data_IF_570189521615
#
_entry.id   IF_570189521615
#
_cell.length_a   1.000
_cell.length_b   1.000
_cell.length_c   1.000
_cell.angle_alpha   90.00
_cell.angle_beta   90.00
_cell.angle_gamma   90.00
#
_symmetry.space_group_name_H-M   'P 1'
#
loop_
_entity.id
_entity.type
_entity.pdbx_description
1 polymer ?
#
# COMPACT_ATOMS: atom_id res chain seq x y z
N UNK A 1 -3.81 -8.98 -7.18
CA UNK A 1 -3.90 -7.78 -7.06
C UNK A 1 -5.60 -8.02 -6.88
N UNK A 2 -5.96 -6.85 -6.02
CA UNK A 2 -7.21 -6.67 -5.62
C UNK A 2 -7.97 -5.18 -6.13
N UNK A 3 -8.99 -4.99 -6.31
CA UNK A 3 -9.96 -3.96 -6.82
C UNK A 3 -10.10 -3.19 -4.85
N UNK A 4 -9.83 -2.10 -4.91
CA UNK A 4 -10.12 -1.41 -3.46
C UNK A 4 -12.02 -1.53 -3.19
N UNK A 5 -12.43 -0.69 -4.18
CA UNK A 5 -13.81 -0.19 -4.29
C UNK A 5 -14.38 -1.53 -4.07
N UNK A 6 -14.36 -3.17 -5.01
CA UNK A 6 -15.18 -3.73 -4.22
C UNK A 6 -14.46 -4.88 -3.30
N UNK A 7 -13.45 -4.87 -3.02
CA UNK A 7 -13.25 -5.04 -1.44
C UNK A 7 -13.86 -4.40 -0.24
N UNK A 8 -14.49 -2.84 -0.52
CA UNK A 8 -14.58 -2.21 0.16
C UNK A 8 -16.39 -2.88 0.35
N UNK A 9 -16.67 -2.77 -0.80
CA UNK A 9 -18.74 -3.08 -0.99
C UNK A 9 -18.63 -4.68 -0.21
N UNK A 10 -17.89 -5.51 -0.91
CA UNK A 10 -17.87 -6.97 0.00
C UNK A 10 -17.28 -6.83 1.53
N UNK A 11 -16.83 -6.20 1.95
CA UNK A 11 -16.49 -5.81 3.68
C UNK A 11 -17.55 -4.78 3.78
N UNK A 12 -18.73 -4.09 3.38
CA UNK A 12 -19.49 -3.51 4.08
C UNK A 12 -18.96 -2.33 4.83
N UNK A 13 -17.86 -1.85 4.35
CA UNK A 13 -17.17 -0.24 4.89
C UNK A 13 -16.80 0.53 3.77
N UNK A 14 -16.50 1.78 4.23
CA UNK A 14 -15.88 2.80 3.09
C UNK A 14 -14.46 2.66 2.78
N UNK A 15 -14.23 3.11 1.84
CA UNK A 15 -13.04 3.36 1.27
C UNK A 15 -12.49 3.99 2.34
N UNK A 16 -12.40 4.51 3.03
CA UNK A 16 -11.54 5.23 4.69
C UNK A 16 -11.12 4.53 5.85
N UNK A 17 -12.30 3.29 5.82
CA UNK A 17 -12.04 2.51 6.88
C UNK A 17 -11.29 1.56 6.37
N UNK A 18 -11.70 1.14 4.92
CA UNK A 18 -10.50 -0.05 4.07
C UNK A 18 -9.46 0.20 4.37
N UNK A 19 -8.93 1.62 4.39
CA UNK A 19 -7.45 2.09 4.11
C UNK A 19 -7.03 2.19 5.67
N UNK A 20 -7.60 2.89 6.39
CA UNK A 20 -7.38 2.74 7.78
C UNK A 20 -7.20 1.41 8.68
N UNK A 21 -7.75 0.05 8.27
CA UNK A 21 -7.84 -1.50 8.41
C UNK A 21 -6.83 -2.03 7.87
N UNK A 22 -6.55 -1.76 6.35
CA UNK A 22 -4.48 -1.82 5.55
C UNK A 22 -3.70 -1.31 6.45
N UNK A 23 -3.45 -0.60 6.85
CA UNK A 23 -2.49 0.37 7.62
C UNK A 23 -2.55 -0.34 8.91
N UNK A 24 -3.89 -0.86 9.48
CA UNK A 24 -3.68 -1.54 10.73
C UNK A 24 -2.84 -2.76 10.74
N UNK A 25 -3.14 -3.22 9.28
CA UNK A 25 -2.52 -4.27 9.26
C UNK A 25 -1.32 -4.91 9.16
N UNK A 26 -0.68 -3.86 8.30
CA UNK A 26 0.49 -3.50 8.24
C UNK A 26 1.52 -2.97 9.55
N UNK A 27 0.92 -2.35 10.38
CA UNK A 27 1.64 -1.78 11.55
C UNK A 27 1.78 -3.47 12.22
N UNK A 28 0.56 -4.23 12.60
CA UNK A 28 0.63 -5.53 12.98
C UNK A 28 1.56 -6.36 12.25
N UNK A 29 2.04 -5.85 10.90
CA UNK A 29 3.11 -6.81 10.20
C UNK A 29 2.80 -7.94 9.77
N UNK A 30 1.07 -8.01 9.58
CA UNK A 30 0.46 -8.90 8.72
C UNK A 30 0.05 -8.25 7.07
N UNK A 31 0.69 -7.81 6.67
CA UNK A 31 0.64 -7.12 5.40
C UNK A 31 2.00 -6.58 4.97
N UNK A 32 2.39 -7.18 3.59
CA UNK A 32 3.77 -6.63 2.98
C UNK A 32 3.17 -6.20 1.48
N UNK A 33 3.39 -5.20 0.64
CA UNK A 33 3.01 -5.38 -0.58
C UNK A 33 3.05 -3.53 -0.98
N UNK A 34 1.87 -3.31 -1.81
CA UNK A 34 1.51 -1.92 -2.27
C UNK A 34 0.54 -1.04 -2.52
N UNK A 35 -0.10 -0.73 -2.65
CA UNK A 35 -1.34 0.11 -2.87
C UNK A 35 -1.69 1.04 -3.87
N UNK A 36 -1.90 1.30 -4.69
CA UNK A 36 -2.02 2.53 -5.49
C UNK A 36 -3.79 3.04 -5.04
N UNK A 37 -3.96 3.79 -4.44
CA UNK A 37 -5.26 4.46 -3.96
C UNK A 37 -5.68 5.60 -5.36
N UNK A 38 -5.19 5.99 -6.15
CA UNK A 38 -5.76 6.78 -7.06
C UNK A 38 -6.28 5.57 -7.60
N UNK A 39 -5.96 4.80 -8.12
CA UNK A 39 -6.18 3.32 -9.43
C UNK A 39 -7.03 2.54 -8.57
N UNK A 40 -7.09 2.57 -7.57
CA UNK A 40 -7.38 1.81 -6.89
C UNK A 40 -7.47 0.41 -6.65
N UNK A 41 -6.27 0.62 -6.59
CA UNK A 41 -5.62 -1.49 -6.58
C UNK A 41 -4.96 -1.57 -5.45
N UNK A 42 -4.73 -2.74 -5.03
CA UNK A 42 -4.43 -3.31 -4.10
C UNK A 42 -2.88 -4.51 -4.44
N UNK A 43 -1.95 -4.44 -5.00
CA UNK A 43 -0.83 -5.41 -5.23
C UNK A 43 0.10 -6.07 -3.76
N UNK A 44 -0.54 -7.45 -3.74
CA UNK A 44 -0.26 -8.29 -2.54
C UNK A 44 1.22 -8.52 -3.68
N UNK A 45 2.21 -7.98 -3.00
CA UNK A 45 3.91 -8.77 -3.72
C UNK A 45 4.88 -8.32 -2.77
N UNK A 46 5.72 -9.55 -2.78
CA UNK A 46 6.75 -10.00 -1.95
C UNK A 46 7.16 -8.34 -1.29
N UNK A 47 7.30 -7.60 -0.51
CA UNK A 47 7.60 -6.75 0.11
C UNK A 47 9.28 -7.19 0.58
N UNK A 48 9.64 -7.80 0.50
CA UNK A 48 11.39 -8.17 0.63
C UNK A 48 11.84 -8.11 -0.70
N UNK A 49 11.26 -7.54 -1.51
CA UNK A 49 12.14 -7.13 -2.99
C UNK A 49 11.81 -5.82 -3.24
N UNK A 50 10.78 -4.93 -1.73
CA UNK A 50 10.75 -3.53 -2.12
C UNK A 50 11.99 -3.01 -1.15
N UNK A 51 13.03 -2.96 -1.38
CA UNK A 51 14.31 -2.52 -0.57
C UNK A 51 14.22 -0.78 -0.16
N UNK A 52 14.35 -0.37 0.74
CA UNK A 52 14.39 0.56 1.42
C UNK A 52 15.33 1.36 0.07
N UNK A 53 14.57 2.41 -0.51
CA UNK A 53 15.19 3.38 -1.42
C UNK A 53 15.33 3.24 -2.85
N UNK A 54 14.14 1.80 -3.40
CA UNK A 54 13.98 1.38 -4.59
C UNK A 54 13.19 2.46 -5.02
N UNK A 55 13.16 2.44 -6.61
CA UNK A 55 11.77 3.30 -7.19
C UNK A 55 10.41 2.87 -6.69
N UNK A 56 9.43 3.80 -7.44
CA UNK A 56 8.22 3.50 -7.04
C UNK A 56 7.95 2.56 -7.97
N UNK A 57 7.76 0.70 -7.95
CA UNK A 57 7.41 0.00 -8.82
C UNK A 57 5.98 0.10 -9.55
N UNK A 58 5.37 1.39 -9.67
CA UNK A 58 4.26 1.38 -10.47
C UNK A 58 4.30 2.34 -11.50
N UNK A 59 5.43 3.52 -11.06
CA UNK A 59 5.66 4.84 -11.83
C UNK A 59 7.19 4.93 -12.03
N UNK A 60 8.25 3.92 -11.67
CA UNK A 60 9.42 4.61 -11.41
C UNK A 60 10.19 5.69 -10.29
N UNK A 61 8.70 6.60 -9.77
CA UNK A 61 9.34 8.13 -8.96
C UNK A 61 10.60 7.73 -7.54
N UNK A 62 10.49 8.75 -7.25
CA UNK A 62 11.49 8.55 -5.89
C UNK A 62 10.42 8.25 -5.12
N UNK A 63 10.47 7.93 -3.70
CA UNK A 63 10.15 7.12 -2.87
C UNK A 63 10.40 8.10 -1.38
N UNK A 64 9.43 8.69 -0.86
CA UNK A 64 9.15 9.11 0.79
C UNK A 64 8.85 8.49 1.68
N UNK A 65 9.75 8.39 3.03
CA UNK A 65 8.90 7.85 4.05
C UNK A 65 8.77 8.42 4.95
N UNK A 66 7.22 8.29 4.70
CA UNK A 66 6.18 8.66 5.31
C UNK A 66 5.28 8.28 7.07
N UNK A 67 6.33 7.22 7.36
CA UNK A 67 5.85 6.17 8.62
C UNK A 67 6.67 5.14 8.67
N UNK A 68 7.15 4.39 10.12
CA UNK A 68 6.88 3.04 10.36
C UNK A 68 6.88 2.08 9.93
N UNK A 69 7.45 2.06 8.16
CA UNK A 69 7.32 0.86 7.28
C UNK A 69 6.30 1.14 6.01
N UNK A 70 6.00 2.41 6.28
CA UNK A 70 5.30 3.24 5.07
C UNK A 70 6.24 3.86 4.23
N UNK A 71 6.11 3.90 3.05
CA UNK A 71 7.14 4.58 2.04
C UNK A 71 5.69 5.04 1.03
N UNK A 72 6.04 6.49 0.72
CA UNK A 72 4.64 7.05 -0.25
C UNK A 72 5.60 7.49 -1.40
N UNK A 73 4.70 7.21 -2.71
CA UNK A 73 4.88 7.71 -3.59
C UNK A 73 4.37 8.89 -4.30
N UNK A 74 4.93 10.56 -4.03
CA UNK A 74 4.28 11.92 -3.88
C UNK A 74 3.55 11.65 -5.85
N UNK A 75 3.96 10.91 -6.56
CA UNK A 75 3.71 11.25 -7.76
C UNK A 75 2.58 10.39 -8.39
N UNK A 76 2.12 9.51 -7.62
CA UNK A 76 1.00 8.42 -8.69
C UNK A 76 0.60 7.74 -6.84
N UNK A 77 0.39 8.18 -6.28
CA UNK A 77 -0.38 7.80 -4.94
C UNK A 77 0.06 6.49 -4.32
N UNK A 78 0.51 5.70 -4.41
CA UNK A 78 1.13 4.67 -4.31
C UNK A 78 2.05 4.43 -2.75
N UNK A 79 1.30 3.96 -1.98
CA UNK A 79 1.76 3.19 -0.75
C UNK A 79 2.58 2.25 -0.60
N UNK A 80 3.72 2.05 -0.46
CA UNK A 80 4.74 0.78 0.51
C UNK A 80 4.50 -0.14 1.11
N UNK A 81 4.54 -0.89 1.69
CA UNK A 81 4.34 -1.40 3.15
C UNK A 81 5.11 -2.57 2.90
N UNK A 82 6.41 -2.01 4.12
CA UNK A 82 7.82 -2.98 4.33
C UNK A 82 7.57 -3.67 5.63
N UNK A 83 7.79 -5.00 5.42
CA UNK A 83 7.67 -5.68 6.62
C UNK A 83 9.08 -5.62 7.32
N UNK A 84 9.31 -5.51 8.62
CA UNK A 84 10.57 -5.12 9.31
C UNK A 84 11.20 -6.80 8.93
#
# INVERSE_FOLDING_TARGET
>A
QVDVASAALELDVSRSDLKEMVYDLVNKGFFAGYINWDEGMLYSQDAAQLKAGSRCPNCSGELELVGKGVVSCPYCGTDIFLTK
#
